data_IF_090864114026
#
_entry.id   IF_090864114026
#
_cell.length_a   1.000
_cell.length_b   1.000
_cell.length_c   1.000
_cell.angle_alpha   90.00
_cell.angle_beta   90.00
_cell.angle_gamma   90.00
#
_symmetry.space_group_name_H-M   'P 1'
#
loop_
_entity.id
_entity.type
_entity.pdbx_description
1 polymer ?
#
# COMPACT_ATOMS: atom_id res chain seq x y z
N UNK A 1 -5.74 -15.27 -8.56
CA UNK A 1 -7.19 -14.16 -8.50
C UNK A 1 -7.58 -13.44 -7.59
N UNK A 2 -6.95 -12.45 -6.70
CA UNK A 2 -6.87 -12.22 -5.15
C UNK A 2 -5.89 -13.63 -4.67
N UNK A 3 -5.69 -12.49 -3.00
CA UNK A 3 -5.09 -14.10 -2.11
C UNK A 3 -5.30 -14.91 -1.71
N UNK A 4 -6.58 -14.80 -1.39
CA UNK A 4 -7.47 -16.58 -0.69
C UNK A 4 -8.37 -16.85 -2.04
N UNK A 5 -7.86 -16.29 -3.51
CA UNK A 5 -8.69 -17.30 -4.77
C UNK A 5 -9.87 -17.12 -4.74
N UNK A 6 -10.59 -15.94 -4.24
CA UNK A 6 -12.29 -15.75 -4.32
C UNK A 6 -11.94 -14.72 -5.10
N UNK A 7 -11.66 -14.39 -6.46
CA UNK A 7 -11.91 -13.32 -7.61
C UNK A 7 -11.73 -11.67 -7.11
N UNK A 8 -11.23 -11.12 -7.82
CA UNK A 8 -11.50 -10.02 -8.06
C UNK A 8 -11.70 -9.37 -9.32
N UNK A 9 -11.19 -8.86 -10.41
CA UNK A 9 -11.12 -8.78 -11.96
C UNK A 9 -11.08 -9.97 -12.33
N UNK A 10 -10.14 -10.37 -12.06
CA UNK A 10 -9.94 -12.18 -13.04
C UNK A 10 -11.30 -13.20 -11.56
N UNK A 11 -11.76 -14.20 -12.48
CA UNK A 11 -12.32 -15.28 -11.91
C UNK A 11 -11.57 -16.07 -10.63
N UNK A 12 -12.86 -16.47 -9.89
CA UNK A 12 -12.26 -17.41 -8.61
C UNK A 12 -11.65 -18.71 -9.04
N UNK A 13 -10.35 -18.67 -8.49
CA UNK A 13 -9.66 -20.09 -8.75
C UNK A 13 -9.18 -20.85 -7.06
N UNK A 14 -10.91 -21.34 -6.64
CA UNK A 14 -10.82 -21.51 -5.57
C UNK A 14 -10.60 -23.40 -6.13
N UNK A 15 -10.44 -24.04 -5.13
CA UNK A 15 -10.13 -25.57 -5.48
C UNK A 15 -11.24 -26.25 -5.43
N UNK A 16 -12.04 -26.44 -5.07
CA UNK A 16 -13.41 -26.61 -6.02
C UNK A 16 -13.80 -26.64 -7.47
N UNK A 17 -13.41 -25.54 -7.79
CA UNK A 17 -13.35 -25.23 -9.00
C UNK A 17 -12.52 -25.63 -10.18
N UNK A 18 -11.27 -25.29 -9.55
CA UNK A 18 -10.33 -26.13 -10.27
C UNK A 18 -9.83 -27.62 -10.39
N UNK A 19 -10.34 -28.50 -9.40
CA UNK A 19 -10.14 -30.21 -9.09
C UNK A 19 -11.56 -30.17 -9.96
N UNK A 20 -12.65 -29.79 -10.65
CA UNK A 20 -13.19 -29.80 -11.35
C UNK A 20 -12.91 -29.86 -12.32
N UNK A 21 -12.29 -29.17 -12.64
CA UNK A 21 -11.50 -28.36 -13.92
C UNK A 21 -10.42 -29.69 -14.70
N UNK A 22 -10.14 -29.96 -13.82
CA UNK A 22 -8.80 -31.03 -13.80
C UNK A 22 -7.49 -29.95 -13.91
N UNK A 23 -6.54 -30.77 -13.68
CA UNK A 23 -5.02 -30.57 -14.00
C UNK A 23 -4.98 -30.30 -15.50
N UNK A 24 -5.03 -31.22 -15.93
CA UNK A 24 -4.83 -30.68 -18.03
C UNK A 24 -5.28 -29.67 -18.30
N UNK A 25 -6.41 -29.30 -18.23
CA UNK A 25 -7.24 -28.36 -18.62
C UNK A 25 -6.59 -26.91 -18.04
N UNK A 26 -6.61 -26.95 -16.65
CA UNK A 26 -5.47 -25.56 -16.05
C UNK A 26 -4.20 -25.51 -16.54
N UNK A 27 -3.51 -26.67 -16.93
CA UNK A 27 -2.54 -26.11 -17.65
C UNK A 27 -2.68 -25.74 -18.67
N UNK A 28 -3.28 -26.03 -19.47
CA UNK A 28 -3.14 -26.05 -20.95
C UNK A 28 -4.12 -24.38 -21.33
N UNK A 29 -5.20 -24.08 -20.39
CA UNK A 29 -5.27 -22.64 -20.04
C UNK A 29 -4.78 -22.00 -19.47
N UNK A 30 -3.03 -21.92 -18.98
CA UNK A 30 -2.20 -21.00 -18.04
C UNK A 30 -1.36 -20.72 -19.30
N UNK A 31 -1.18 -21.94 -20.10
CA UNK A 31 -0.30 -21.89 -21.63
C UNK A 31 -0.85 -21.55 -22.32
N UNK A 32 -2.05 -20.95 -22.90
CA UNK A 32 -2.88 -20.31 -23.79
C UNK A 32 -3.22 -19.24 -23.30
N UNK A 33 -4.04 -19.20 -22.53
CA UNK A 33 -4.75 -17.96 -21.68
C UNK A 33 -6.36 -17.81 -22.53
N UNK A 34 -6.90 -16.93 -22.64
CA UNK A 34 -8.29 -16.40 -23.35
C UNK A 34 -8.70 -15.36 -24.08
N UNK A 35 -9.31 -15.65 -24.83
CA UNK A 35 -9.39 -14.05 -26.12
C UNK A 35 -9.88 -13.14 -25.01
N UNK A 36 -11.05 -13.51 -23.77
CA UNK A 36 -11.70 -12.81 -23.08
C UNK A 36 -10.92 -11.98 -21.57
N UNK A 37 -9.61 -11.78 -22.16
CA UNK A 37 -8.96 -10.90 -21.11
C UNK A 37 -7.71 -11.86 -20.24
N UNK A 38 -7.92 -13.13 -20.14
CA UNK A 38 -6.42 -13.93 -19.35
C UNK A 38 -5.69 -14.08 -20.52
N UNK A 39 -4.20 -13.58 -20.21
CA UNK A 39 -3.00 -13.67 -20.83
C UNK A 39 -2.21 -14.87 -21.19
N UNK A 40 -2.19 -14.98 -22.28
CA UNK A 40 -1.19 -16.21 -22.56
C UNK A 40 0.02 -16.23 -21.81
N UNK A 41 0.89 -17.51 -20.66
CA UNK A 41 1.78 -17.03 -20.16
C UNK A 41 2.80 -18.08 -20.92
N UNK A 42 2.80 -19.17 -21.52
CA UNK A 42 3.77 -20.08 -21.96
C UNK A 42 3.79 -19.87 -23.44
N UNK A 43 2.79 -19.92 -24.07
CA UNK A 43 2.93 -19.25 -25.31
C UNK A 43 3.37 -18.07 -25.37
N UNK A 44 3.34 -17.14 -24.67
CA UNK A 44 4.41 -15.65 -24.46
C UNK A 44 5.50 -15.91 -24.11
N UNK A 45 6.13 -17.28 -23.75
CA UNK A 45 7.46 -17.36 -23.35
C UNK A 45 7.78 -17.30 -21.90
N UNK A 46 6.67 -16.28 -21.00
CA UNK A 46 7.13 -15.79 -20.13
C UNK A 46 7.07 -16.70 -18.96
N UNK A 47 6.46 -17.92 -18.91
CA UNK A 47 6.47 -18.91 -17.95
C UNK A 47 6.90 -20.20 -19.02
N UNK A 48 7.93 -20.96 -18.14
CA UNK A 48 8.76 -22.51 -19.00
C UNK A 48 7.42 -23.60 -19.22
N UNK A 49 7.03 -24.71 -19.55
CA UNK A 49 6.82 -25.62 -18.98
C UNK A 49 6.74 -26.20 -17.65
N UNK A 50 7.55 -26.04 -17.25
CA UNK A 50 8.03 -26.24 -15.27
C UNK A 50 7.37 -25.65 -14.69
N UNK A 51 7.30 -24.01 -14.84
CA UNK A 51 6.36 -23.05 -14.13
C UNK A 51 5.24 -22.86 -14.51
N UNK A 52 4.61 -23.44 -15.38
CA UNK A 52 3.46 -23.91 -15.99
C UNK A 52 2.57 -25.36 -15.16
N UNK A 53 3.34 -26.11 -14.91
CA UNK A 53 2.92 -27.46 -14.32
C UNK A 53 3.13 -26.84 -12.92
N UNK A 54 4.11 -26.51 -12.36
CA UNK A 54 3.82 -26.08 -10.57
C UNK A 54 2.85 -25.13 -10.46
N UNK A 55 2.13 -23.93 -11.27
CA UNK A 55 1.07 -23.44 -11.35
C UNK A 55 0.28 -24.23 -11.24
N UNK A 56 0.05 -24.84 -12.49
CA UNK A 56 -1.31 -25.29 -12.18
C UNK A 56 -1.60 -26.86 -11.22
N UNK A 57 -0.40 -27.23 -10.75
CA UNK A 57 -0.55 -28.30 -9.33
C UNK A 57 -1.02 -27.00 -8.36
N UNK A 58 -0.13 -25.97 -8.43
CA UNK A 58 -0.47 -25.18 -7.16
C UNK A 58 -1.80 -24.25 -7.10
N UNK A 59 -2.50 -24.10 -7.73
CA UNK A 59 -4.02 -23.74 -7.99
C UNK A 59 -5.19 -25.04 -7.57
N UNK A 60 -4.58 -26.07 -7.31
CA UNK A 60 -5.22 -27.47 -7.54
C UNK A 60 -5.44 -28.09 -5.55
N UNK A 61 -4.24 -26.93 -4.96
CA UNK A 61 -3.95 -27.41 -3.60
C UNK A 61 -4.83 -26.02 -2.47
N UNK A 62 -4.97 -26.39 -1.32
CA UNK A 62 -5.77 -25.56 -0.98
C UNK A 62 -5.09 -24.64 -0.61
N UNK A 63 -5.52 -23.03 -0.76
CA UNK A 63 -4.40 -21.57 -0.40
C UNK A 63 -4.60 -21.19 0.93
N UNK A 64 -3.46 -20.97 2.12
CA UNK A 64 -2.88 -20.35 2.89
C UNK A 64 -3.41 -19.10 3.03
N UNK A 65 -4.00 -18.90 3.89
CA UNK A 65 -3.75 -17.57 4.72
C UNK A 65 -2.93 -16.66 4.96
N UNK A 66 -2.84 -15.36 4.02
CA UNK A 66 -1.19 -14.81 5.08
C UNK A 66 -1.67 -14.43 6.49
N UNK A 67 -0.47 -14.20 7.01
CA UNK A 67 -0.59 -13.44 8.15
C UNK A 67 -1.30 -12.39 7.86
N UNK A 68 -2.23 -11.92 9.47
CA UNK A 68 -2.64 -11.04 9.94
C UNK A 68 -2.13 -9.77 9.92
N UNK A 69 -2.23 -8.42 10.46
CA UNK A 69 -1.36 -7.09 10.84
C UNK A 69 -1.84 -6.04 11.98
N UNK A 70 -2.04 -6.97 13.27
CA UNK A 70 -2.80 -5.89 14.01
C UNK A 70 -2.25 -4.83 15.07
N UNK A 71 -2.50 -4.38 16.19
CA UNK A 71 -2.55 -3.34 16.53
C UNK A 71 -1.11 -3.88 17.37
N UNK A 72 -0.68 -5.00 17.67
CA UNK A 72 1.10 -5.65 18.27
C UNK A 72 1.65 -5.21 17.28
N UNK A 73 1.41 -6.28 16.04
CA UNK A 73 2.67 -5.71 15.06
C UNK A 73 2.95 -3.92 14.61
N UNK A 74 1.57 -3.54 14.34
CA UNK A 74 2.02 -2.10 13.89
C UNK A 74 2.67 -1.26 15.30
N UNK A 75 2.47 -1.57 16.55
CA UNK A 75 2.60 -0.72 17.59
C UNK A 75 4.41 -1.39 17.64
N UNK A 76 5.09 -2.54 17.04
CA UNK A 76 6.48 -3.01 17.20
C UNK A 76 7.04 -2.47 16.39
N UNK A 77 6.43 -2.36 15.09
CA UNK A 77 6.62 -0.98 13.78
C UNK A 77 7.23 -0.06 13.60
N UNK A 78 6.26 0.61 14.94
CA UNK A 78 5.70 1.87 15.31
C UNK A 78 7.44 3.00 15.65
N UNK A 79 8.09 4.16 14.61
CA UNK A 79 8.48 4.31 15.90
C UNK A 79 8.42 6.09 15.58
N UNK A 80 8.53 6.86 17.23
CA UNK A 80 8.50 8.29 16.69
C UNK A 80 10.68 8.66 16.65
N UNK A 81 10.80 9.16 15.69
CA UNK A 81 12.38 9.40 15.14
C UNK A 81 12.81 10.93 16.12
N UNK A 82 11.53 11.74 15.84
CA UNK A 82 11.64 13.32 16.31
C UNK A 82 10.43 13.41 16.88
N UNK A 83 10.27 13.52 18.19
CA UNK A 83 9.00 13.97 19.32
C UNK A 83 8.53 15.41 19.02
N UNK A 84 6.84 15.18 19.11
CA UNK A 84 6.58 16.58 18.44
C UNK A 84 7.26 18.02 19.40
N UNK A 85 7.14 17.88 20.36
CA UNK A 85 7.74 18.78 21.48
C UNK A 85 9.37 19.20 20.93
N UNK A 86 10.53 18.21 20.41
CA UNK A 86 11.51 18.71 19.82
C UNK A 86 11.59 18.82 18.22
N UNK A 87 10.13 19.43 17.53
CA UNK A 87 10.19 19.90 16.60
C UNK A 87 10.53 20.98 16.44
N UNK A 88 11.09 21.63 15.20
CA UNK A 88 10.61 23.53 14.81
C UNK A 88 9.49 23.84 15.33
N UNK A 89 9.13 24.79 16.11
CA UNK A 89 7.91 25.60 16.14
C UNK A 89 7.48 26.65 14.70
N UNK A 90 8.83 26.86 14.10
CA UNK A 90 8.52 27.72 12.86
C UNK A 90 9.59 26.95 11.87
N UNK A 91 9.22 27.15 10.65
CA UNK A 91 10.06 26.79 9.42
C UNK A 91 11.49 27.37 9.37
N UNK A 92 12.56 26.73 9.58
CA UNK A 92 13.32 26.73 9.32
C UNK A 92 14.54 26.91 8.33
N UNK A 93 13.40 26.86 6.99
CA UNK A 93 14.13 26.62 5.52
C UNK A 93 13.27 27.85 5.15
N UNK A 94 13.86 27.77 3.69
CA UNK A 94 13.37 28.24 2.27
C UNK A 94 12.78 27.79 1.13
N UNK A 95 12.21 26.88 1.26
CA UNK A 95 11.59 25.94 0.82
C UNK A 95 10.28 26.70 0.22
N UNK A 96 9.76 26.84 -0.70
CA UNK A 96 8.40 26.97 -0.90
C UNK A 96 7.77 25.66 -1.44
N UNK A 97 6.76 25.67 0.06
CA UNK A 97 6.29 24.40 0.12
C UNK A 97 5.09 24.64 -0.98
N UNK A 98 4.25 25.58 -0.74
CA UNK A 98 3.23 25.89 -1.79
C UNK A 98 3.38 25.55 -3.11
N UNK A 99 4.64 25.08 -3.49
CA UNK A 99 5.28 25.31 -5.22
C UNK A 99 6.29 23.68 -5.11
N UNK A 100 6.48 22.95 -3.87
CA UNK A 100 7.10 21.95 -3.77
C UNK A 100 6.60 20.50 -4.52
N UNK A 101 7.04 19.73 -5.08
CA UNK A 101 7.03 18.44 -6.03
C UNK A 101 7.76 17.28 -4.97
N UNK A 102 6.85 16.84 -4.12
CA UNK A 102 7.41 15.25 -4.23
C UNK A 102 7.60 14.10 -5.19
N UNK A 103 8.14 13.51 -5.17
CA UNK A 103 8.37 13.02 -7.12
C UNK A 103 8.57 11.03 -6.35
N UNK A 104 7.94 10.52 -6.39
CA UNK A 104 8.69 9.08 -6.32
C UNK A 104 9.69 8.71 -6.95
N UNK A 105 10.89 8.20 -6.10
CA UNK A 105 11.85 7.10 -7.15
C UNK A 105 11.71 5.86 -6.45
N UNK A 106 10.90 5.31 -7.39
CA UNK A 106 10.30 4.10 -7.13
C UNK A 106 10.91 2.36 -6.73
N UNK A 107 12.04 2.46 -7.72
CA UNK A 107 12.83 1.45 -7.52
C UNK A 107 14.08 1.24 -6.46
N UNK A 108 14.73 2.50 -5.71
CA UNK A 108 15.47 3.33 -5.25
C UNK A 108 14.80 3.12 -3.81
N UNK A 109 13.34 3.58 -3.56
CA UNK A 109 12.37 3.56 -2.47
C UNK A 109 12.72 4.69 -1.43
N UNK A 110 12.55 5.97 -2.71
CA UNK A 110 13.07 7.24 -2.35
C UNK A 110 11.92 7.81 -2.31
N UNK A 111 11.93 9.60 -2.32
CA UNK A 111 10.68 10.17 -2.64
C UNK A 111 12.50 11.49 -2.99
N UNK A 112 12.47 12.17 -4.08
CA UNK A 112 12.77 13.82 -4.38
C UNK A 112 11.92 14.38 -4.05
N UNK A 113 12.17 15.53 -3.17
CA UNK A 113 11.51 17.47 -3.46
C UNK A 113 11.84 18.28 -3.76
N UNK A 114 11.47 18.61 -5.15
CA UNK A 114 12.07 19.64 -5.88
C UNK A 114 11.08 20.58 -6.23
N UNK A 115 11.62 21.75 -6.26
CA UNK A 115 10.96 23.31 -6.30
C UNK A 115 10.71 23.22 -7.53
N UNK A 116 9.29 23.49 -7.71
CA UNK A 116 8.85 23.97 -8.83
C UNK A 116 9.14 25.30 -9.76
N UNK A 117 9.69 26.19 -9.54
CA UNK A 117 10.28 27.29 -9.83
C UNK A 117 11.51 27.25 -10.16
N UNK A 118 11.69 26.76 -9.93
CA UNK A 118 13.80 26.70 -10.16
C UNK A 118 13.98 25.24 -10.67
N UNK A 119 13.22 23.99 -10.33
CA UNK A 119 13.46 22.51 -10.51
C UNK A 119 14.89 22.19 -9.93
N UNK A 120 15.34 23.05 -8.72
CA UNK A 120 16.29 21.82 -7.68
C UNK A 120 15.91 21.34 -7.00
N UNK A 121 16.44 19.73 -7.14
CA UNK A 121 16.29 18.84 -6.13
C UNK A 121 17.26 19.71 -4.15
N UNK A 122 15.46 19.55 -3.86
CA UNK A 122 16.16 20.16 -2.44
C UNK A 122 16.16 19.43 -1.42
N UNK A 123 16.00 18.04 -1.69
CA UNK A 123 16.19 16.82 -0.55
C UNK A 123 15.88 15.48 -1.57
N UNK A 124 16.65 14.05 -1.51
CA UNK A 124 16.57 12.53 -1.36
C UNK A 124 16.22 12.51 0.35
N UNK A 125 14.97 11.59 0.15
CA UNK A 125 14.43 11.25 1.39
C UNK A 125 13.89 9.52 1.05
N UNK A 126 15.20 8.84 2.21
CA UNK A 126 14.68 7.27 2.29
C UNK A 126 13.68 6.40 2.84
N UNK A 127 12.50 6.48 2.13
CA UNK A 127 11.43 5.76 2.73
C UNK A 127 11.29 4.11 3.34
N UNK A 128 12.37 3.53 2.76
CA UNK A 128 12.88 2.25 2.64
C UNK A 128 12.09 1.24 1.40
N UNK A 129 10.96 1.75 0.93
CA UNK A 129 10.54 0.40 -0.01
C UNK A 129 9.45 1.65 -1.37
N UNK A 130 9.05 1.14 -2.89
CA UNK A 130 8.49 2.00 -3.54
C UNK A 130 7.54 2.70 -3.03
N UNK A 131 7.70 3.94 -2.89
CA UNK A 131 6.39 4.90 -2.50
C UNK A 131 5.14 4.92 -3.72
N UNK A 132 4.13 4.68 -3.28
CA UNK A 132 2.81 4.64 -4.54
C UNK A 132 2.34 5.99 -4.22
N UNK A 133 2.23 6.61 -3.14
CA UNK A 133 1.68 8.51 -2.81
C UNK A 133 2.40 8.80 -1.73
N UNK A 134 2.04 10.57 -2.24
CA UNK A 134 2.38 11.35 -1.45
C UNK A 134 1.27 11.92 -0.97
N UNK A 135 0.88 12.55 0.30
CA UNK A 135 -0.31 13.54 0.71
C UNK A 135 0.12 14.64 1.57
N UNK A 136 -0.15 15.58 1.87
CA UNK A 136 0.28 16.58 2.56
C UNK A 136 -0.45 16.92 3.64
N UNK A 137 -0.26 17.03 4.96
CA UNK A 137 -1.64 17.38 5.95
C UNK A 137 -1.96 19.22 5.40
N UNK A 138 -3.36 19.32 6.41
CA UNK A 138 -3.69 20.53 5.47
C UNK A 138 -3.37 21.80 6.10
N UNK A 139 -1.85 21.55 6.95
CA UNK A 139 -1.60 23.03 7.33
C UNK A 139 -0.31 23.21 6.45
N UNK A 140 -0.19 22.05 5.44
CA UNK A 140 0.90 22.12 4.55
C UNK A 140 2.28 21.72 5.44
N UNK A 141 2.24 21.20 6.78
CA UNK A 141 3.51 20.93 7.47
C UNK A 141 4.02 19.35 6.82
N UNK A 142 3.07 18.71 7.01
CA UNK A 142 3.45 17.22 7.25
C UNK A 142 3.61 16.52 6.16
N UNK A 143 4.19 16.16 5.43
CA UNK A 143 4.40 15.19 3.74
C UNK A 143 4.11 13.61 4.33
N UNK A 144 3.31 12.88 3.85
CA UNK A 144 3.04 11.59 4.52
C UNK A 144 3.37 11.10 2.84
N UNK A 145 3.95 9.97 3.00
CA UNK A 145 4.51 8.89 2.20
C UNK A 145 4.09 7.34 2.69
N UNK A 146 2.99 6.42 1.52
CA UNK A 146 3.11 5.14 1.85
C UNK A 146 3.84 4.35 0.68
N UNK A 147 4.70 3.32 1.36
CA UNK A 147 5.09 2.45 0.58
C UNK A 147 4.29 1.59 0.28
N UNK A 148 4.43 0.64 -1.08
CA UNK A 148 3.52 -0.41 -1.59
C UNK A 148 3.82 -1.60 -0.31
N UNK A 149 4.64 -1.40 0.34
CA UNK A 149 4.86 -2.65 1.37
C UNK A 149 4.37 -2.05 3.00
N UNK A 150 3.08 -1.04 2.77
CA UNK A 150 2.38 -0.47 3.77
C UNK A 150 3.58 0.26 4.64
N UNK A 151 4.52 0.48 4.52
CA UNK A 151 4.92 1.36 5.64
C UNK A 151 5.24 2.75 5.21
N UNK A 152 4.40 3.73 6.11
CA UNK A 152 4.02 4.86 6.35
C UNK A 152 5.32 5.35 6.73
N UNK A 153 5.55 6.94 6.07
CA UNK A 153 6.86 7.97 6.76
C UNK A 153 5.86 9.60 6.73
N UNK A 154 6.09 9.94 8.11
CA UNK A 154 5.51 11.06 8.30
C UNK A 154 7.06 12.19 8.18
N UNK A 155 7.24 12.79 7.45
CA UNK A 155 8.29 14.11 7.00
C UNK A 155 7.81 15.54 7.30
N UNK A 156 8.84 16.14 8.30
CA UNK A 156 8.52 17.66 9.04
C UNK A 156 9.32 18.07 7.56
N UNK A 157 8.28 19.27 6.96
CA UNK A 157 9.07 20.35 5.93
C UNK A 157 9.31 21.51 6.51
N UNK A 158 9.29 21.80 7.83
CA UNK A 158 9.96 22.86 8.49
C UNK A 158 11.09 22.56 8.87
N UNK A 159 11.45 21.66 9.30
CA UNK A 159 12.83 21.23 9.82
C UNK A 159 13.65 21.40 8.67
N UNK A 160 15.21 21.83 8.76
CA UNK A 160 16.48 22.70 8.25
C UNK A 160 16.85 21.92 7.19
N UNK A 161 16.60 20.86 7.46
CA UNK A 161 16.90 19.48 6.35
C UNK A 161 15.51 19.09 6.76
N UNK A 162 14.38 18.65 5.77
CA UNK A 162 13.18 18.14 5.87
C UNK A 162 13.79 16.76 5.63
N UNK A 163 12.96 15.81 6.96
CA UNK A 163 13.80 14.30 6.97
C UNK A 163 12.41 13.83 7.82
N UNK A 164 12.40 12.19 7.85
CA UNK A 164 11.35 11.40 8.05
C UNK A 164 11.41 11.59 10.18
N UNK A 165 10.30 11.67 10.44
CA UNK A 165 9.95 12.37 12.24
C UNK A 165 9.34 11.21 12.99
N UNK A 166 8.76 9.96 11.89
CA UNK A 166 7.89 9.34 12.43
C UNK A 166 7.66 8.01 11.57
N UNK A 167 7.44 6.86 11.99
CA UNK A 167 7.84 5.89 10.60
C UNK A 167 6.51 4.67 11.66
N UNK A 168 5.99 4.25 10.45
CA UNK A 168 4.92 2.52 10.82
C UNK A 168 4.83 2.18 9.65
N UNK A 169 4.40 0.49 10.10
CA UNK A 169 4.01 -0.18 8.96
C UNK A 169 2.57 -0.63 9.18
N UNK A 170 1.46 -0.83 8.40
CA UNK A 170 0.36 -0.48 8.85
C UNK A 170 -0.77 -1.93 7.95
N UNK A 171 0.20 -2.66 7.67
CA UNK A 171 -0.05 -3.77 6.54
C UNK A 171 0.86 -4.86 6.02
N UNK A 172 0.64 -5.56 5.33
CA UNK A 172 1.65 -6.42 4.37
C UNK A 172 1.96 -5.63 2.89
N UNK A 173 0.37 -5.55 2.29
CA UNK A 173 0.85 -4.55 1.29
C UNK A 173 -0.64 -3.39 1.11
N UNK A 174 -0.09 -2.23 0.55
CA UNK A 174 -0.66 -0.90 0.95
C UNK A 174 -0.43 -0.05 0.13
N UNK A 175 -1.69 0.84 -0.36
CA UNK A 175 -1.52 1.65 -1.67
C UNK A 175 -2.22 2.98 -1.25
N UNK A 176 -2.79 3.62 -0.17
CA UNK A 176 -3.58 4.59 -0.01
C UNK A 176 -3.12 4.99 1.16
N UNK A 177 -2.69 6.59 1.23
CA UNK A 177 -2.75 7.17 2.72
C UNK A 177 -3.63 9.14 2.92
N UNK A 178 -3.95 9.10 3.55
CA UNK A 178 -4.75 10.74 3.45
C UNK A 178 -4.54 11.11 4.74
N UNK A 179 -5.08 12.36 5.24
CA UNK A 179 -4.90 13.27 6.14
C UNK A 179 -6.50 14.40 6.35
N UNK A 180 -6.56 14.24 7.60
CA UNK A 180 -7.65 15.14 8.20
C UNK A 180 -7.86 16.34 7.30
N UNK A 181 -8.90 16.84 7.04
CA UNK A 181 -8.86 17.79 5.93
C UNK A 181 -9.84 18.49 6.12
N UNK A 182 -11.17 18.47 7.23
CA UNK A 182 -12.07 18.78 7.55
C UNK A 182 -11.38 20.36 8.42
N UNK A 183 -12.10 21.23 8.59
CA UNK A 183 -11.99 22.95 9.07
C UNK A 183 -11.83 22.14 10.33
N UNK A 184 -11.28 22.85 11.54
CA UNK A 184 -10.46 22.41 12.68
C UNK A 184 -9.86 21.24 13.17
N UNK A 185 -9.81 20.17 11.96
CA UNK A 185 -9.28 19.30 11.93
C UNK A 185 -8.18 19.26 11.51
N UNK A 186 -7.18 20.38 11.02
CA UNK A 186 -5.92 20.25 10.44
C UNK A 186 -4.75 19.58 11.71
N UNK A 187 -3.85 18.76 10.61
CA UNK A 187 -3.09 18.33 11.06
C UNK A 187 -3.73 16.70 12.39
N UNK A 188 -4.64 16.63 12.53
CA UNK A 188 -5.27 15.69 13.64
C UNK A 188 -5.30 14.42 13.39
N UNK A 189 -5.02 13.69 12.12
CA UNK A 189 -5.24 12.41 11.65
C UNK A 189 -4.50 12.22 10.20
N UNK A 190 -4.15 11.03 10.65
CA UNK A 190 -3.62 10.21 8.91
C UNK A 190 -4.39 8.58 8.83
N UNK A 191 -4.66 8.47 7.95
CA UNK A 191 -5.35 7.40 7.56
C UNK A 191 -4.94 6.53 6.37
N UNK A 192 -4.57 4.93 6.51
CA UNK A 192 -3.68 4.54 5.53
C UNK A 192 -4.96 3.27 5.36
N UNK A 193 -4.58 3.02 4.12
CA UNK A 193 -5.50 1.67 3.46
C UNK A 193 -5.19 0.82 2.40
N UNK A 194 -5.20 -0.58 3.03
CA UNK A 194 -4.04 -1.49 3.07
C UNK A 194 -5.01 -2.83 2.05
N UNK A 195 -4.38 -3.40 1.12
CA UNK A 195 -4.87 -4.21 0.27
C UNK A 195 -5.07 -5.73 1.23
N UNK A 196 -3.43 -5.76 2.04
CA UNK A 196 -3.38 -7.41 2.95
C UNK A 196 -2.72 -6.37 4.29
N UNK A 197 -3.55 -7.22 5.15
CA UNK A 197 -4.97 -7.53 5.35
C UNK A 197 -6.26 -6.17 4.61
N UNK A 198 -6.93 -7.22 4.73
CA UNK A 198 -8.31 -6.40 4.12
C UNK A 198 -8.67 -5.20 5.00
N UNK A 199 -8.09 -3.86 5.57
CA UNK A 199 -7.79 -3.09 6.76
C UNK A 199 -8.04 -1.62 5.98
N UNK A 200 -8.22 -0.91 6.64
CA UNK A 200 -8.03 0.48 7.45
C UNK A 200 -7.51 1.22 9.11
N UNK A 201 -6.47 1.75 8.57
CA UNK A 201 -5.76 2.51 9.93
C UNK A 201 -6.20 4.00 9.91
N UNK A 202 -6.82 4.69 11.25
CA UNK A 202 -6.32 5.55 11.74
C UNK A 202 -5.23 5.63 12.52
N UNK A 203 -4.63 7.01 12.35
CA UNK A 203 -3.16 6.87 13.00
C UNK A 203 -3.41 8.28 13.64
N UNK A 204 -2.57 8.95 14.60
CA UNK A 204 -2.27 10.55 15.29
C UNK A 204 -1.31 11.05 14.03
N UNK A 205 -2.24 12.41 13.86
CA UNK A 205 -1.30 12.88 12.73
C UNK A 205 0.12 13.58 12.53
N UNK A 206 0.43 13.50 14.35
CA UNK A 206 1.51 14.41 14.87
C UNK A 206 2.89 13.18 14.92
N UNK A 207 2.43 11.89 15.39
CA UNK A 207 3.01 10.95 15.63
C UNK A 207 3.18 9.62 15.20
N UNK A 208 1.94 9.18 14.17
CA UNK A 208 1.97 7.93 13.57
C UNK A 208 1.03 7.05 14.52
N UNK A 209 1.14 7.14 15.77
CA UNK A 209 0.60 6.57 16.77
C UNK A 209 -1.04 5.74 16.26
N UNK A 210 -0.97 4.47 16.22
CA UNK A 210 -1.99 3.70 15.51
C UNK A 210 -3.13 3.62 16.42
N UNK A 211 -4.36 3.94 16.09
CA UNK A 211 -5.09 4.62 17.05
C UNK A 211 -6.70 3.62 17.31
N UNK A 212 -6.96 2.97 15.65
CA UNK A 212 -8.13 2.71 14.92
C UNK A 212 -8.19 1.67 13.60
N UNK A 213 -8.12 0.24 13.86
CA UNK A 213 -7.89 -0.35 13.16
C UNK A 213 -9.31 -0.83 12.64
N UNK A 214 -9.81 -0.81 11.70
CA UNK A 214 -11.23 -1.45 11.11
C UNK A 214 -10.90 -2.55 9.93
N UNK A 215 -11.48 -3.82 9.73
CA UNK A 215 -11.80 -4.76 8.89
C UNK A 215 -12.61 -3.95 7.77
N UNK A 216 -12.06 -4.30 6.70
CA UNK A 216 -12.83 -3.82 5.29
C UNK A 216 -13.55 -5.46 5.07
N UNK A 217 -13.52 -6.98 5.65
CA UNK A 217 -13.96 -7.88 5.09
C UNK A 217 -15.85 -7.52 5.14
N UNK A 218 -16.59 -8.21 4.70
CA UNK A 218 -17.68 -7.72 4.72
C UNK A 218 -18.78 -8.62 3.40
N UNK A 219 -19.87 -7.96 3.39
CA UNK A 219 -20.70 -8.53 2.37
C UNK A 219 -20.62 -7.69 1.40
N UNK A 220 -20.56 -8.02 0.12
CA UNK A 220 -20.98 -7.41 -1.07
C UNK A 220 -22.61 -6.94 -1.42
N UNK A 221 -22.04 -5.96 -1.66
CA UNK A 221 -23.93 -5.03 -1.70
C UNK A 221 -24.96 -5.69 -2.23
N UNK A 222 -24.72 -6.28 -3.68
CA UNK A 222 -25.54 -6.74 -4.57
C UNK A 222 -26.15 -8.53 -4.16
N UNK A 223 -25.42 -9.31 -3.66
CA UNK A 223 -25.70 -10.53 -3.76
C UNK A 223 -25.69 -10.89 -1.92
N UNK A 224 -25.14 -10.18 -1.19
CA UNK A 224 -24.78 -9.71 0.34
C UNK A 224 -24.16 -11.05 0.53
N UNK A 225 -23.61 -11.99 -0.45
CA UNK A 225 -22.90 -13.07 0.39
C UNK A 225 -21.28 -12.51 0.90
N UNK A 226 -20.85 -13.02 2.13
CA UNK A 226 -19.43 -12.51 2.10
C UNK A 226 -18.31 -12.62 1.70
N UNK A 227 -17.29 -11.95 1.39
CA UNK A 227 -16.45 -11.40 0.64
C UNK A 227 -15.23 -10.99 1.58
N UNK A 228 -14.24 -12.39 1.74
CA UNK A 228 -13.13 -11.67 2.64
C UNK A 228 -11.72 -10.67 2.20
N UNK A 229 -11.85 -10.32 1.08
CA UNK A 229 -10.58 -9.34 0.37
C UNK A 229 -11.51 -8.23 0.23
N UNK A 230 -10.76 -7.08 -0.40
CA UNK A 230 -10.93 -6.03 -0.65
C UNK A 230 -11.15 -5.94 -2.14
N UNK A 231 -12.26 -5.90 -2.70
CA UNK A 231 -12.82 -5.36 -3.91
C UNK A 231 -12.07 -4.06 -4.33
N UNK A 232 -11.23 -3.99 -5.56
CA UNK A 232 -10.77 -2.60 -6.10
C UNK A 232 -11.93 -3.02 -7.04
N UNK A 233 -12.92 -1.83 -7.14
CA UNK A 233 -13.86 -1.71 -8.15
C UNK A 233 -12.95 -0.06 -9.15
#
# INVERSE_FOLDING_TARGET
HGVLRKGATGKPLTPDLTRELGYEYVRDFITYGSPAGMPNWGTSGELSEADVDLMARYVLLDPPAPPEFGMPEMKESWKVLIKPEDRPKEKMNDIDIENLMSVTLRDSGEIALIDGGTYEIRAIIKTGYAVHISRISASGRYLMVIGRDAKVNMIDLWMEEPATVAEIKVGSEARSIETSKFEGWEDKYAIAGAYWPPQFVIMDGETLEPLKIVSTRGNVYDEQTYHPEPRVA
#
